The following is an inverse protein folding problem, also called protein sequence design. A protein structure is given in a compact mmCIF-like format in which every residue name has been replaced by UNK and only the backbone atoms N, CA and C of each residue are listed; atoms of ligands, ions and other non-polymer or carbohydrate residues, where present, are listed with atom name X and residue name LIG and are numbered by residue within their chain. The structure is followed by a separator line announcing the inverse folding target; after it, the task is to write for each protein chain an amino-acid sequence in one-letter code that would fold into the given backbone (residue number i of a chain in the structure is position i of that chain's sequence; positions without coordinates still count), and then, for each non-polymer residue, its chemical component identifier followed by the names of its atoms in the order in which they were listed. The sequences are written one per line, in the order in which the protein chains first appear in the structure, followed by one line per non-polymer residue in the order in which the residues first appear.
data_IF_561252588094
#
_entry.id   IF_561252588094
#
_cell.length_a   1.000
_cell.length_b   1.000
_cell.length_c   1.000
_cell.angle_alpha   90.00
_cell.angle_beta   90.00
_cell.angle_gamma   90.00
#
_symmetry.space_group_name_H-M   'P 1'
#
loop_
_entity.id
_entity.type
_entity.pdbx_description
1 polymer ?
#
# COMPACT_ATOMS: atom_id res chain seq x y z
N UNK A 1 -38.89 25.09 18.03
CA UNK A 1 -38.51 24.27 19.01
C UNK A 1 -39.41 23.15 19.43
N UNK A 2 -39.26 22.23 19.21
CA UNK A 2 -40.13 21.02 19.35
C UNK A 2 -39.27 20.08 20.61
N UNK A 3 -39.89 20.98 21.75
CA UNK A 3 -39.87 20.36 23.02
C UNK A 3 -41.01 19.74 23.75
N UNK A 4 -41.47 18.84 23.28
CA UNK A 4 -42.55 18.18 23.50
C UNK A 4 -41.92 17.67 25.13
N UNK A 5 -41.10 17.01 25.24
CA UNK A 5 -40.50 16.78 26.46
C UNK A 5 -39.12 17.17 27.25
N UNK A 6 -39.45 17.38 28.91
CA UNK A 6 -38.32 17.51 29.57
C UNK A 6 -36.62 17.63 28.95
N UNK A 7 -35.94 18.08 29.05
CA UNK A 7 -34.57 17.81 28.10
C UNK A 7 -33.80 16.89 29.37
N UNK A 8 -33.13 15.96 28.91
CA UNK A 8 -32.34 14.64 29.73
C UNK A 8 -31.45 15.08 30.37
N UNK A 9 -30.94 15.85 29.78
CA UNK A 9 -29.47 16.51 30.00
C UNK A 9 -29.56 18.24 29.73
N UNK A 10 -29.15 19.15 30.48
CA UNK A 10 -29.07 20.55 29.75
C UNK A 10 -28.15 20.80 28.86
N UNK A 11 -27.45 19.94 28.39
CA UNK A 11 -26.89 20.21 27.71
C UNK A 11 -27.43 19.45 26.32
N UNK A 12 -28.23 18.69 26.29
CA UNK A 12 -28.26 17.50 24.88
C UNK A 12 -28.45 18.36 23.64
N UNK A 13 -28.44 20.21 23.11
CA UNK A 13 -28.08 20.35 21.80
C UNK A 13 -26.70 20.37 21.86
N UNK A 14 -25.93 19.99 22.56
CA UNK A 14 -24.57 20.37 22.26
C UNK A 14 -24.05 18.98 22.26
N UNK A 15 -24.71 17.75 23.00
CA UNK A 15 -24.50 16.10 22.79
C UNK A 15 -24.99 15.99 20.97
N UNK A 16 -25.82 16.72 20.52
CA UNK A 16 -26.43 16.15 19.62
C UNK A 16 -25.21 16.67 18.48
N UNK A 17 -24.92 17.65 18.92
CA UNK A 17 -24.00 18.38 18.11
C UNK A 17 -22.50 17.35 17.97
N UNK A 18 -22.23 17.27 18.85
CA UNK A 18 -21.09 16.36 18.90
C UNK A 18 -21.05 15.04 18.40
N UNK A 19 -22.44 14.23 18.43
CA UNK A 19 -23.31 13.50 17.35
C UNK A 19 -22.67 13.21 16.57
N UNK A 20 -23.30 14.54 15.65
CA UNK A 20 -23.49 14.61 13.99
C UNK A 20 -21.69 15.03 13.67
N UNK A 21 -21.12 15.24 14.79
CA UNK A 21 -19.53 15.81 14.27
C UNK A 21 -18.74 14.14 14.24
N UNK A 22 -19.10 13.16 14.84
CA UNK A 22 -18.66 11.82 15.14
C UNK A 22 -19.30 11.32 13.96
N UNK A 23 -20.76 11.01 13.89
CA UNK A 23 -21.27 10.38 12.70
C UNK A 23 -20.99 10.96 10.99
N UNK A 24 -20.63 12.41 11.14
CA UNK A 24 -20.17 12.99 9.81
C UNK A 24 -18.78 12.36 9.43
N UNK A 25 -17.56 12.58 10.40
CA UNK A 25 -15.81 12.25 10.25
C UNK A 25 -16.13 10.31 10.07
N UNK A 26 -16.99 9.71 10.55
CA UNK A 26 -17.33 8.51 10.38
C UNK A 26 -17.11 8.16 8.55
N UNK A 27 -17.39 8.77 8.12
CA UNK A 27 -18.07 8.82 6.93
C UNK A 27 -16.16 8.51 6.15
N UNK A 28 -15.16 9.16 6.59
CA UNK A 28 -13.81 8.93 6.36
C UNK A 28 -13.56 7.87 5.97
N UNK A 29 -14.20 6.76 7.25
CA UNK A 29 -13.82 5.12 6.78
C UNK A 29 -12.61 5.50 7.05
N UNK A 30 -11.63 5.71 7.97
CA UNK A 30 -11.01 5.54 8.87
C UNK A 30 -10.76 6.16 10.28
N UNK A 31 -9.94 4.93 11.27
CA UNK A 31 -10.36 5.54 12.57
C UNK A 31 -8.76 7.00 12.67
N UNK A 32 -9.87 8.28 13.37
CA UNK A 32 -8.60 9.12 13.60
C UNK A 32 -8.51 9.42 15.20
N UNK A 33 -7.04 9.18 15.11
CA UNK A 33 -6.08 9.77 16.44
C UNK A 33 -6.12 10.73 16.75
N UNK A 34 -6.45 11.62 17.44
CA UNK A 34 -6.32 13.07 17.56
C UNK A 34 -7.12 13.97 18.40
N UNK A 35 -6.88 15.14 18.49
CA UNK A 35 -8.48 16.53 18.79
C UNK A 35 -9.04 17.06 17.92
N UNK A 36 -10.13 16.60 18.57
CA UNK A 36 -11.50 17.40 17.29
C UNK A 36 -12.01 18.69 18.01
N UNK A 37 -11.46 19.88 17.36
CA UNK A 37 -12.31 21.27 18.44
C UNK A 37 -13.04 21.71 16.69
N UNK A 38 -14.22 21.54 17.14
CA UNK A 38 -15.77 22.22 16.29
C UNK A 38 -16.25 23.39 16.73
N UNK A 39 -16.61 24.45 15.93
CA UNK A 39 -17.11 25.97 16.40
C UNK A 39 -18.22 25.87 15.69
N UNK A 40 -19.22 25.85 15.82
CA UNK A 40 -20.56 25.85 15.26
C UNK A 40 -20.65 24.92 14.38
N UNK A 41 -20.56 23.84 14.44
CA UNK A 41 -20.40 22.17 13.83
C UNK A 41 -22.01 22.04 13.28
N UNK A 42 -22.19 21.59 11.81
CA UNK A 42 -22.67 20.92 10.85
C UNK A 42 -22.83 20.37 9.74
N UNK A 43 -23.27 19.62 9.37
CA UNK A 43 -23.63 18.38 8.63
C UNK A 43 -22.81 18.97 7.02
N UNK A 44 -23.22 20.16 6.94
CA UNK A 44 -22.29 20.65 5.71
C UNK A 44 -20.79 20.64 5.71
N UNK A 45 -20.68 21.53 6.53
CA UNK A 45 -18.82 21.48 7.26
C UNK A 45 -18.65 20.53 7.27
N UNK A 46 -19.09 19.33 8.46
CA UNK A 46 -18.47 18.06 8.65
C UNK A 46 -18.18 17.06 7.30
N UNK A 47 -19.30 17.27 6.75
CA UNK A 47 -19.36 16.52 5.23
C UNK A 47 -17.85 16.73 4.45
N UNK A 48 -17.82 18.34 4.51
CA UNK A 48 -16.72 18.99 3.30
C UNK A 48 -14.88 18.83 4.06
N UNK A 49 -15.44 18.65 5.65
CA UNK A 49 -14.13 18.34 5.90
C UNK A 49 -14.15 16.56 6.24
N UNK A 50 -14.86 15.79 6.03
CA UNK A 50 -14.34 14.43 5.94
C UNK A 50 -13.67 14.34 4.20
N UNK A 51 -14.66 14.95 3.34
CA UNK A 51 -14.28 14.94 2.16
C UNK A 51 -12.67 14.98 1.92
N UNK A 52 -12.56 16.58 2.49
CA UNK A 52 -11.18 17.01 2.41
C UNK A 52 -9.99 16.21 3.14
N UNK A 53 -10.12 15.72 4.15
CA UNK A 53 -9.56 14.34 4.85
C UNK A 53 -9.48 13.29 3.90
N UNK A 54 -10.13 12.80 3.45
CA UNK A 54 -10.32 11.40 2.77
C UNK A 54 -9.34 11.74 1.02
N UNK A 55 -9.51 13.14 0.82
CA UNK A 55 -8.58 13.23 -0.35
C UNK A 55 -7.52 13.49 0.10
N UNK A 56 -7.13 14.14 1.21
CA UNK A 56 -5.48 14.14 1.49
C UNK A 56 -5.19 12.75 1.73
N UNK A 57 -5.79 11.62 2.63
CA UNK A 57 -5.44 9.98 2.82
C UNK A 57 -5.03 9.55 1.31
N UNK A 58 -6.04 9.64 0.67
CA UNK A 58 -6.00 9.30 -0.97
C UNK A 58 -4.76 9.54 -1.83
N UNK A 59 -4.02 11.15 -1.88
CA UNK A 59 -3.00 11.47 -2.01
C UNK A 59 -1.76 11.12 -1.39
N UNK A 60 -1.79 10.76 -0.05
CA UNK A 60 -0.89 10.55 0.77
C UNK A 60 -0.57 8.41 0.22
N UNK A 61 -1.59 7.94 -0.17
CA UNK A 61 -1.97 6.67 -0.79
C UNK A 61 -1.25 6.55 -1.90
N UNK A 62 -1.43 7.81 -2.83
CA UNK A 62 -0.85 7.20 -3.80
C UNK A 62 0.81 7.92 -4.55
N UNK A 63 1.27 8.51 -3.48
CA UNK A 63 2.04 9.19 -3.34
C UNK A 63 3.68 7.70 -3.59
N UNK A 64 4.49 8.16 -4.49
CA UNK A 64 5.34 6.99 -4.78
C UNK A 64 6.48 6.91 -3.52
N UNK A 65 6.37 6.11 -2.75
CA UNK A 65 7.51 6.27 -1.90
C UNK A 65 8.91 6.96 -2.08
N UNK A 66 9.60 7.39 -1.36
CA UNK A 66 10.99 8.12 -1.32
C UNK A 66 11.84 7.25 -1.32
N UNK A 67 12.72 7.01 -2.65
CA UNK A 67 13.62 6.31 -2.33
C UNK A 67 14.97 7.00 -2.53
N UNK A 68 15.93 6.41 -1.18
CA UNK A 68 17.11 6.62 -0.89
C UNK A 68 18.13 5.35 -1.30
N UNK A 69 18.82 5.48 -2.12
CA UNK A 69 19.89 4.49 -1.99
C UNK A 69 20.76 4.41 -1.79
N UNK A 70 21.23 5.46 -0.18
CA UNK A 70 22.51 5.63 0.33
C UNK A 70 21.80 5.11 1.74
N UNK A 71 20.45 4.39 1.89
CA UNK A 71 19.71 3.98 3.21
C UNK A 71 19.80 2.82 2.81
N UNK A 72 20.49 2.01 4.74
CA UNK A 72 20.52 0.54 4.73
C UNK A 72 18.50 0.24 4.29
N UNK A 73 19.34 -0.86 3.63
CA UNK A 73 17.85 -1.56 3.16
C UNK A 73 17.02 -2.26 4.80
N UNK A 74 15.54 -2.58 4.96
CA UNK A 74 15.44 -3.29 6.25
C UNK A 74 15.54 -5.23 5.64
N UNK A 75 15.53 -5.32 4.56
CA UNK A 75 16.15 -6.45 3.64
C UNK A 75 17.08 -6.32 2.29
N UNK A 76 17.86 -7.33 3.08
CA UNK A 76 19.12 -7.15 1.82
C UNK A 76 18.90 -7.88 0.93
N UNK A 77 19.95 -8.46 -0.28
CA UNK A 77 19.48 -9.61 -1.15
C UNK A 77 19.76 -10.82 -0.64
N UNK A 78 20.30 -11.07 0.23
CA UNK A 78 20.88 -12.45 0.97
C UNK A 78 19.38 -13.01 2.06
N UNK A 79 19.24 -11.77 2.83
CA UNK A 79 17.66 -11.65 3.52
C UNK A 79 16.41 -12.45 2.70
N UNK A 80 16.62 -11.82 1.26
CA UNK A 80 15.72 -11.93 0.21
C UNK A 80 15.12 -13.26 -0.02
N UNK A 81 16.97 -14.04 -0.32
CA UNK A 81 16.95 -15.46 -0.98
C UNK A 81 16.76 -16.10 0.36
N UNK A 82 17.07 -16.04 1.83
CA UNK A 82 16.36 -16.74 2.68
C UNK A 82 14.93 -16.93 2.73
N UNK A 83 14.04 -16.26 2.32
CA UNK A 83 12.87 -16.01 2.28
C UNK A 83 12.18 -16.84 1.08
N UNK A 84 12.50 -16.32 -0.13
CA UNK A 84 12.06 -16.03 -1.29
C UNK A 84 12.88 -17.70 -2.24
N UNK A 85 11.55 -18.57 -2.57
CA UNK A 85 12.60 -19.71 -3.07
C UNK A 85 13.57 -19.48 -4.70
N UNK A 86 12.91 -17.77 -5.38
CA UNK A 86 13.29 -17.74 -6.63
C UNK A 86 15.09 -17.33 -6.27
N UNK A 87 15.71 -17.67 -7.93
CA UNK A 87 17.20 -17.20 -8.02
C UNK A 87 17.13 -17.11 -9.28
N UNK A 88 18.41 -16.44 -9.65
CA UNK A 88 18.89 -16.10 -11.08
C UNK A 88 18.12 -17.06 -12.58
N UNK A 89 17.50 -16.85 -13.39
CA UNK A 89 17.06 -15.13 -13.43
C UNK A 89 15.72 -14.61 -13.32
N UNK A 90 15.21 -15.69 -12.16
CA UNK A 90 13.57 -15.06 -12.09
C UNK A 90 13.75 -14.46 -10.42
N UNK A 91 14.69 -13.83 -10.03
CA UNK A 91 14.77 -13.10 -8.68
C UNK A 91 14.48 -11.75 -9.08
N UNK A 92 13.27 -10.99 -9.01
CA UNK A 92 13.25 -9.83 -9.49
C UNK A 92 13.03 -8.68 -8.19
N UNK A 93 13.50 -8.91 -7.04
CA UNK A 93 13.65 -8.07 -6.19
C UNK A 93 15.01 -7.80 -5.76
N UNK A 94 15.58 -6.75 -5.44
CA UNK A 94 17.18 -6.60 -5.06
C UNK A 94 16.98 -5.92 -3.31
N UNK A 95 16.16 -4.98 -2.70
CA UNK A 95 15.68 -4.89 -1.55
C UNK A 95 14.55 -4.34 -0.97
N UNK A 96 14.22 -4.60 0.19
CA UNK A 96 13.30 -4.17 0.57
C UNK A 96 13.57 -2.75 1.39
N UNK A 97 12.43 -1.64 1.43
CA UNK A 97 13.22 -0.46 1.79
C UNK A 97 12.03 -0.10 3.44
N UNK A 98 10.56 -0.47 2.93
CA UNK A 98 9.95 -0.85 4.33
C UNK A 98 9.20 -1.78 4.37
N UNK A 99 8.86 -1.92 5.62
CA UNK A 99 7.73 -2.97 6.52
C UNK A 99 6.95 -2.34 7.15
N UNK A 100 5.53 -2.49 6.74
CA UNK A 100 4.60 -1.74 7.98
C UNK A 100 3.42 -3.32 7.84
N UNK A 101 2.53 -2.90 8.81
CA UNK A 101 1.54 -3.96 9.01
C UNK A 101 0.91 -4.73 8.16
N UNK A 102 0.18 -3.65 6.99
CA UNK A 102 -0.39 -4.31 5.94
C UNK A 102 0.57 -3.81 4.76
N UNK A 103 1.63 -3.56 4.49
CA UNK A 103 2.29 -2.54 3.53
C UNK A 103 3.71 -3.34 3.10
N UNK A 104 4.56 -2.93 2.19
CA UNK A 104 5.74 -3.98 1.99
C UNK A 104 6.30 -2.33 0.63
N UNK A 105 7.19 -2.33 0.96
CA UNK A 105 8.13 -1.04 -0.34
C UNK A 105 9.34 -2.07 -0.52
N UNK A 106 9.54 -2.69 -1.73
CA UNK A 106 10.37 -2.74 -2.32
C UNK A 106 11.03 -2.08 -3.41
N UNK A 107 12.75 -2.82 -3.90
CA UNK A 107 13.00 -1.97 -4.96
C UNK A 107 13.64 -2.96 -5.66
N UNK A 108 13.73 -2.65 -7.18
CA UNK A 108 14.28 -3.27 -8.32
C UNK A 108 15.61 -1.95 -9.10
N UNK A 109 16.43 -2.40 -9.57
CA UNK A 109 17.39 -1.80 -10.17
C UNK A 109 17.23 -2.53 -11.50
N UNK A 110 16.66 -1.77 -12.83
CA UNK A 110 16.71 -2.63 -13.86
C UNK A 110 18.00 -2.61 -14.63
N UNK A 111 18.75 -3.31 -14.56
CA UNK A 111 20.44 -3.40 -15.57
C UNK A 111 20.33 -3.49 -16.40
N UNK A 112 21.18 -2.99 -17.23
CA UNK A 112 20.79 -3.00 -19.00
C UNK A 112 21.79 -4.80 -19.25
N UNK A 113 22.27 -5.44 -17.97
CA UNK A 113 22.63 -7.13 -18.15
C UNK A 113 21.41 -7.67 -17.53
N UNK A 114 20.44 -7.12 -17.69
CA UNK A 114 18.98 -8.15 -17.63
C UNK A 114 19.00 -9.51 -18.58
N UNK A 115 18.53 -10.98 -18.49
CA UNK A 115 18.35 -11.69 -19.08
C UNK A 115 17.50 -11.63 -20.09
N UNK A 116 16.41 -10.63 -20.33
CA UNK A 116 15.23 -10.80 -21.05
C UNK A 116 15.56 -9.57 -22.33
N UNK A 117 16.11 -8.57 -21.88
CA UNK A 117 16.56 -7.92 -22.68
C UNK A 117 17.26 -8.71 -24.30
N UNK A 118 18.01 -9.14 -24.48
CA UNK A 118 18.32 -9.71 -25.81
C UNK A 118 17.17 -10.11 -26.54
N UNK A 119 15.85 -10.39 -25.83
CA UNK A 119 14.65 -10.78 -26.85
C UNK A 119 13.58 -9.76 -26.82
N UNK A 120 13.62 -8.77 -25.47
CA UNK A 120 12.57 -7.93 -25.36
C UNK A 120 12.80 -6.69 -25.24
N UNK A 121 13.33 -5.60 -26.62
CA UNK A 121 13.72 -5.99 -27.83
C UNK A 121 15.05 -6.02 -28.29
N UNK A 122 16.16 -6.30 -28.94
CA UNK A 122 17.09 -6.35 -29.77
C UNK A 122 17.48 -4.98 -29.73
N UNK A 123 16.83 -3.77 -30.10
CA UNK A 123 17.19 -2.61 -30.45
C UNK A 123 16.26 -1.50 -30.08
N UNK A 124 15.08 -2.12 -28.85
CA UNK A 124 14.80 -1.43 -27.86
C UNK A 124 14.44 -2.21 -26.70
N UNK A 125 15.19 -1.81 -25.60
CA UNK A 125 15.17 -2.89 -24.40
C UNK A 125 13.76 -2.08 -23.79
N UNK A 126 13.08 -3.18 -22.97
CA UNK A 126 11.56 -2.84 -22.35
C UNK A 126 11.65 -3.98 -21.57
N UNK A 127 12.23 -3.75 -20.53
CA UNK A 127 11.11 -5.00 -19.42
C UNK A 127 10.21 -5.29 -19.41
N UNK A 128 10.04 -6.54 -19.87
CA UNK A 128 8.34 -7.03 -20.15
C UNK A 128 7.44 -6.58 -18.71
N UNK A 129 6.37 -6.32 -19.17
CA UNK A 129 5.30 -5.38 -18.22
C UNK A 129 4.58 -7.08 -17.68
N UNK A 130 4.71 -7.90 -17.73
CA UNK A 130 4.57 -9.48 -17.03
C UNK A 130 5.57 -9.57 -15.82
N UNK A 131 7.21 -9.20 -16.11
CA UNK A 131 7.96 -9.13 -15.55
C UNK A 131 7.69 -8.51 -14.19
N UNK A 132 7.25 -7.13 -14.45
CA UNK A 132 6.66 -6.44 -13.67
C UNK A 132 6.08 -6.70 -12.60
N UNK A 133 5.00 -7.15 -12.92
CA UNK A 133 3.85 -7.92 -11.73
C UNK A 133 4.48 -9.08 -10.83
N UNK A 134 5.70 -10.11 -11.67
CA UNK A 134 6.04 -10.78 -11.02
C UNK A 134 7.00 -10.19 -9.84
N UNK A 135 7.79 -9.06 -9.96
CA UNK A 135 8.65 -8.72 -9.49
C UNK A 135 7.83 -8.13 -7.94
N UNK A 136 6.48 -7.44 -8.43
CA UNK A 136 5.01 -7.18 -7.71
C UNK A 136 5.00 -8.24 -6.84
N UNK A 137 4.77 -9.36 -7.21
CA UNK A 137 4.37 -10.77 -6.71
C UNK A 137 5.24 -11.05 -5.32
N UNK A 138 6.71 -11.32 -6.23
CA UNK A 138 7.92 -11.52 -4.78
C UNK A 138 8.24 -10.76 -3.95
N UNK A 139 7.50 -9.12 -4.04
CA UNK A 139 7.55 -8.25 -3.30
C UNK A 139 6.91 -8.52 -1.78
N UNK A 140 4.85 -8.79 -2.52
CA UNK A 140 4.27 -9.05 -1.91
C UNK A 140 4.33 -10.16 -1.39
N UNK A 141 4.81 -11.29 -1.58
CA UNK A 141 4.78 -12.70 -1.01
C UNK A 141 6.28 -12.25 0.26
N UNK A 142 7.11 -11.38 -0.10
CA UNK A 142 8.01 -11.12 1.48
C UNK A 142 7.16 -10.31 2.62
N UNK A 143 6.45 -9.63 2.10
CA UNK A 143 5.37 -9.25 3.13
C UNK A 143 4.55 -10.49 4.30
N UNK A 144 4.01 -11.70 3.49
CA UNK A 144 3.90 -12.77 3.90
C UNK A 144 4.82 -13.46 5.01
N UNK A 145 5.66 -13.98 3.79
CA UNK A 145 6.45 -14.88 4.29
C UNK A 145 7.63 -14.81 5.79
N UNK A 146 7.51 -13.09 5.82
CA UNK A 146 8.24 -12.66 6.61
C UNK A 146 7.31 -12.47 8.15
N UNK A 147 6.52 -12.76 8.20
CA UNK A 147 5.28 -13.24 9.59
C UNK A 147 5.48 -14.71 9.33
N UNK A 148 6.05 -15.48 8.50
CA UNK A 148 5.67 -17.08 9.16
C UNK A 148 6.96 -17.66 9.90
N UNK A 149 6.99 -18.48 10.44
CA UNK A 149 7.95 -19.24 11.27
C UNK A 149 8.97 -20.02 10.80
N UNK A 150 8.23 -20.79 9.30
CA UNK A 150 8.99 -21.46 8.69
C UNK A 150 8.49 -20.68 7.06
N UNK A 151 9.43 -20.72 6.71
CA UNK A 151 9.14 -19.68 5.17
C UNK A 151 9.19 -20.17 4.62
N UNK A 152 9.79 -21.65 4.49
CA UNK A 152 10.41 -22.32 3.28
C UNK A 152 9.40 -23.46 3.31
N UNK A 153 8.28 -23.47 4.06
CA UNK A 153 7.48 -24.47 4.14
C UNK A 153 6.34 -24.16 2.98
N UNK A 154 6.30 -22.84 2.59
CA UNK A 154 5.27 -22.07 1.76
C UNK A 154 5.70 -21.88 0.69
N UNK A 155 4.65 -22.26 -0.49
CA UNK A 155 5.20 -21.33 -1.45
C UNK A 155 3.50 -21.10 -1.90
N UNK A 156 3.83 -19.65 -2.83
CA UNK A 156 3.09 -19.23 -3.76
C UNK A 156 2.82 -18.85 -4.76
N UNK A 157 1.86 -18.89 -5.08
CA UNK A 157 0.82 -19.17 -6.49
C UNK A 157 0.08 -17.67 -7.01
N UNK A 158 -0.13 -16.99 -8.01
CA UNK A 158 -1.19 -16.53 -8.41
C UNK A 158 -2.11 -17.29 -8.39
N UNK A 159 -3.19 -16.53 -8.24
CA UNK A 159 -4.76 -17.05 -8.33
C UNK A 159 -5.59 -16.63 -9.19
N UNK A 160 -5.31 -15.42 -9.67
CA UNK A 160 -5.56 -14.32 -10.12
C UNK A 160 -5.23 -13.02 -9.81
N UNK A 161 -4.86 -12.12 -11.21
CA UNK A 161 -4.27 -10.97 -11.64
C UNK A 161 -5.56 -10.50 -11.78
N UNK A 162 -5.73 -9.12 -11.67
CA UNK A 162 -6.62 -7.99 -12.05
C UNK A 162 -6.75 -6.68 -12.10
N UNK A 163 -7.00 -5.71 -12.85
CA UNK A 163 -6.77 -4.51 -13.67
C UNK A 163 -5.50 -3.45 -13.98
N UNK A 164 -4.61 -4.69 -14.22
CA UNK A 164 -3.75 -4.46 -14.37
C UNK A 164 -3.18 -3.30 -15.31
N UNK A 165 -2.42 -2.86 -15.09
CA UNK A 165 -2.42 -1.43 -16.35
C UNK A 165 -0.60 -0.27 -16.53
N UNK A 166 -0.43 -0.28 -17.49
CA UNK A 166 0.87 -0.04 -17.62
C UNK A 166 1.04 1.38 -18.37
N UNK A 167 1.67 2.71 -17.74
CA UNK A 167 1.47 3.64 -18.09
C UNK A 167 3.06 4.48 -18.99
N UNK A 168 4.14 3.11 -18.84
CA UNK A 168 5.54 4.02 -19.07
C UNK A 168 6.34 2.55 -18.94
N UNK A 169 6.98 2.57 -20.40
CA UNK A 169 8.02 1.62 -20.64
C UNK A 169 9.20 1.92 -19.35
N UNK A 170 9.54 0.28 -19.30
CA UNK A 170 11.10 0.19 -17.74
C UNK A 170 11.86 -0.17 -19.11
N UNK A 171 13.20 0.81 -18.81
CA UNK A 171 14.23 0.75 -19.53
C UNK A 171 15.37 0.10 -18.71
N UNK A 172 16.71 0.07 -19.38
CA UNK A 172 17.78 0.08 -18.39
C UNK A 172 18.03 0.89 -18.00
N UNK A 173 18.22 1.40 -16.64
CA UNK A 173 19.24 2.13 -15.65
C UNK A 173 17.86 2.91 -14.99
N UNK A 174 16.91 2.08 -15.10
CA UNK A 174 15.74 2.86 -14.67
C UNK A 174 15.45 1.94 -12.91
N UNK A 175 15.02 2.14 -11.92
CA UNK A 175 14.72 1.70 -10.73
C UNK A 175 13.61 1.73 -10.07
N UNK A 176 12.62 0.57 -10.23
CA UNK A 176 11.36 0.14 -9.42
C UNK A 176 11.40 0.59 -8.46
N UNK A 177 10.40 1.06 -7.71
CA UNK A 177 9.46 1.05 -6.32
C UNK A 177 8.37 0.22 -6.35
N UNK A 178 7.99 -0.42 -5.92
CA UNK A 178 7.00 -1.02 -5.67
C UNK A 178 6.51 -0.81 -4.22
N UNK A 179 5.30 -0.06 -4.15
CA UNK A 179 4.06 -0.12 -2.67
C UNK A 179 3.28 -0.91 -3.24
N UNK A 180 3.47 -1.92 -2.32
CA UNK A 180 1.80 -3.33 -2.05
C UNK A 180 1.21 -3.00 -1.09
N UNK A 181 0.18 -3.14 -0.68
CA UNK A 181 -0.87 -3.60 0.40
C UNK A 181 -1.28 -4.37 0.97
N UNK A 182 -1.49 -5.11 1.63
CA UNK A 182 -2.44 -6.51 1.74
C UNK A 182 -3.98 -5.79 1.70
N UNK A 183 -4.87 -5.83 1.15
CA UNK A 183 -6.46 -5.48 1.00
C UNK A 183 -7.37 -6.23 2.24
N UNK A 184 -7.29 -7.65 1.98
CA UNK A 184 -7.49 -8.56 2.99
C UNK A 184 -6.85 -9.62 3.42
N UNK A 185 -7.31 -10.39 4.55
CA UNK A 185 -6.71 -11.22 5.23
C UNK A 185 -6.11 -12.59 4.25
N UNK A 186 -5.08 -12.60 4.56
CA UNK A 186 -4.48 -14.11 3.48
C UNK A 186 -5.25 -15.51 4.05
N UNK A 187 -6.28 -16.21 3.33
CA UNK A 187 -6.56 -16.97 3.41
C UNK A 187 -5.55 -18.07 3.11
N UNK A 188 -5.56 -19.37 3.89
CA UNK A 188 -4.46 -19.95 3.95
C UNK A 188 -5.59 -20.69 2.75
N UNK A 189 -4.90 -20.72 1.13
CA UNK A 189 -5.06 -21.60 0.03
C UNK A 189 -4.95 -23.02 0.31
N UNK A 190 -5.60 -23.76 -0.48
CA UNK A 190 -5.79 -24.57 -0.61
C UNK A 190 -4.28 -25.81 -0.77
#
# INVERSE_FOLDING_TARGET
YINNKPLIYDNEPARHKLLDVLGDLALIGKYIRGRIIATCPGHSINNKMARLIRKEIKQNEAQAPVYNPNKEPIMDINRIKELLPHRYPFLLVDKIIEVGPDYIVGVKSVSGNEPFFPGHFPDEPVMPGVLQVEAMAQVGGLLVLNTLTEPSSYSTYFLMIDKVKFRRKVVPGDTLVFKLRMISEIRRGV
#
